data_IF_503862331073
#
_entry.id   IF_503862331073
#
_cell.length_a   1.000
_cell.length_b   1.000
_cell.length_c   1.000
_cell.angle_alpha   90.00
_cell.angle_beta   90.00
_cell.angle_gamma   90.00
#
_symmetry.space_group_name_H-M   'P 1'
#
loop_
_entity.id
_entity.type
_entity.pdbx_description
1 polymer ?
#
# COMPACT_ATOMS: atom_id res chain seq x y z
N UNK A 1 -2.84 -20.40 22.38
CA UNK A 1 -1.88 -19.03 21.69
C UNK A 1 -2.54 -17.94 21.39
N UNK A 2 -4.02 -17.73 21.26
CA UNK A 2 -4.48 -16.28 20.67
C UNK A 2 -4.32 -15.51 22.28
N UNK A 3 -4.56 -15.91 23.33
CA UNK A 3 -4.63 -14.67 24.22
C UNK A 3 -3.59 -14.66 24.45
N UNK A 4 -2.01 -15.32 24.06
CA UNK A 4 -1.09 -14.55 24.02
C UNK A 4 -0.75 -13.67 23.09
N UNK A 5 -1.07 -13.65 21.80
CA UNK A 5 -0.83 -12.74 20.58
C UNK A 5 -1.79 -11.52 21.16
N UNK A 6 -3.10 -12.08 21.81
CA UNK A 6 -3.98 -10.44 21.85
C UNK A 6 -3.42 -9.61 22.72
N UNK A 7 -2.65 -9.93 23.79
CA UNK A 7 -2.07 -9.70 25.24
C UNK A 7 -0.69 -8.93 24.51
N UNK A 8 0.45 -9.64 24.04
CA UNK A 8 1.87 -9.33 23.68
C UNK A 8 1.51 -9.46 22.05
N UNK A 9 0.84 -9.34 21.66
CA UNK A 9 0.95 -8.77 20.23
C UNK A 9 1.95 -8.29 19.64
N UNK A 10 2.08 -7.00 20.05
CA UNK A 10 3.08 -5.83 20.11
C UNK A 10 4.49 -6.29 20.48
N UNK A 11 4.89 -6.78 21.41
CA UNK A 11 6.18 -6.81 21.96
C UNK A 11 6.70 -8.30 20.97
N UNK A 12 6.02 -9.38 20.65
CA UNK A 12 6.02 -10.41 19.49
C UNK A 12 6.59 -9.50 18.16
N UNK A 13 5.72 -8.51 17.49
CA UNK A 13 6.11 -8.21 16.61
C UNK A 13 7.48 -7.12 16.18
N UNK A 14 7.31 -6.54 17.72
CA UNK A 14 8.93 -5.56 18.22
C UNK A 14 10.15 -6.75 17.69
N UNK A 15 9.92 -7.43 18.99
CA UNK A 15 10.61 -8.43 18.66
C UNK A 15 11.44 -9.00 17.50
N UNK A 16 10.04 -9.59 16.63
CA UNK A 16 10.57 -10.12 15.18
C UNK A 16 11.04 -9.20 14.55
N UNK A 17 10.86 -7.88 14.91
CA UNK A 17 10.96 -6.98 13.73
C UNK A 17 12.96 -6.54 14.35
N UNK A 18 13.18 -6.66 15.28
CA UNK A 18 14.55 -6.17 15.74
C UNK A 18 15.25 -7.43 15.80
N UNK A 19 14.71 -9.10 15.65
CA UNK A 19 15.76 -9.54 15.20
C UNK A 19 16.11 -9.96 13.52
N UNK A 20 14.94 -9.63 12.91
CA UNK A 20 15.37 -9.26 11.72
C UNK A 20 16.84 -8.48 11.11
N UNK A 21 16.04 -7.05 11.76
CA UNK A 21 17.46 -5.92 11.64
C UNK A 21 18.31 -6.53 12.11
N UNK A 22 18.80 -7.00 13.37
CA UNK A 22 20.15 -7.83 13.75
C UNK A 22 20.52 -9.04 12.26
N UNK A 23 20.55 -9.80 11.78
CA UNK A 23 20.17 -11.08 11.31
C UNK A 23 20.64 -9.80 9.79
N UNK A 24 20.18 -8.61 9.06
CA UNK A 24 20.32 -7.86 8.50
C UNK A 24 21.38 -7.45 8.33
N UNK A 25 22.20 -6.45 9.67
CA UNK A 25 23.06 -6.16 9.90
C UNK A 25 24.08 -6.99 10.10
N UNK A 26 24.05 -8.63 10.83
CA UNK A 26 25.09 -9.57 10.99
C UNK A 26 25.15 -10.16 9.08
N UNK A 27 24.72 -9.66 8.17
CA UNK A 27 24.41 -9.99 6.36
C UNK A 27 25.51 -8.71 6.40
N UNK A 28 25.30 -7.46 6.46
CA UNK A 28 25.72 -6.11 5.79
C UNK A 28 27.23 -6.73 6.11
N UNK A 29 27.29 -6.38 7.50
CA UNK A 29 28.75 -6.09 8.15
C UNK A 29 29.45 -7.41 7.88
N UNK A 30 29.36 -8.70 7.84
CA UNK A 30 30.04 -9.61 7.04
C UNK A 30 30.42 -9.55 6.05
N UNK A 31 30.12 -9.25 5.26
CA UNK A 31 30.35 -8.78 3.32
C UNK A 31 30.45 -7.12 3.24
N UNK A 32 30.63 -6.04 4.15
CA UNK A 32 31.06 -5.00 3.35
C UNK A 32 32.24 -4.37 3.17
N UNK A 33 33.21 -5.16 3.61
CA UNK A 33 34.54 -4.76 3.12
C UNK A 33 35.01 -5.57 1.35
N UNK A 34 34.18 -6.88 1.30
CA UNK A 34 33.95 -6.87 -0.51
C UNK A 34 33.38 -6.49 -1.39
N UNK A 35 32.35 -5.67 -0.39
CA UNK A 35 31.37 -4.90 -1.42
C UNK A 35 31.98 -3.63 -1.12
N UNK A 36 32.61 -2.91 -0.32
CA UNK A 36 33.48 -1.40 -0.73
C UNK A 36 34.46 -2.25 -1.73
N UNK A 37 35.04 -3.21 -2.26
CA UNK A 37 36.24 -3.55 -3.10
C UNK A 37 35.63 -3.92 -4.43
N UNK A 38 34.41 -3.65 -4.76
CA UNK A 38 33.48 -4.16 -6.11
C UNK A 38 33.48 -3.10 -6.78
N UNK A 39 33.41 -2.17 -7.97
CA UNK A 39 32.94 -1.23 -8.85
C UNK A 39 31.73 -1.42 -8.76
N UNK A 40 31.41 0.19 -8.89
CA UNK A 40 29.55 0.50 -8.53
C UNK A 40 28.84 -0.03 -9.28
N UNK A 41 29.32 -0.61 -10.41
CA UNK A 41 28.89 -1.05 -12.12
C UNK A 41 28.24 -2.33 -11.75
N UNK A 42 29.28 -3.20 -10.61
CA UNK A 42 29.08 -4.33 -10.01
C UNK A 42 28.84 -4.90 -9.07
N UNK A 43 28.21 -3.77 -7.99
CA UNK A 43 27.82 -3.84 -6.85
C UNK A 43 26.24 -4.21 -6.44
N UNK A 44 25.52 -4.25 -7.33
CA UNK A 44 24.09 -4.70 -7.62
C UNK A 44 24.52 -6.42 -7.75
N UNK A 45 25.46 -6.99 -8.16
CA UNK A 45 25.89 -8.56 -7.86
C UNK A 45 25.69 -8.93 -6.70
N UNK A 46 26.08 -7.90 -5.48
CA UNK A 46 26.19 -8.57 -4.35
C UNK A 46 24.43 -9.20 -3.40
N UNK A 47 24.88 -10.27 -2.92
CA UNK A 47 23.89 -11.00 -2.24
C UNK A 47 23.51 -10.25 -0.43
N UNK A 48 24.53 -9.91 0.40
CA UNK A 48 24.91 -9.11 1.00
C UNK A 48 23.45 -8.49 1.99
N UNK A 49 22.38 -8.06 0.77
CA UNK A 49 21.47 -7.26 1.20
C UNK A 49 20.01 -8.33 1.21
N UNK A 50 20.09 -8.96 0.57
CA UNK A 50 18.95 -10.11 0.04
C UNK A 50 18.32 -10.84 1.25
N UNK A 51 18.73 -11.08 2.49
CA UNK A 51 17.89 -11.53 3.52
C UNK A 51 16.92 -10.44 4.12
N UNK A 52 17.84 -8.69 4.21
CA UNK A 52 17.24 -7.98 4.48
C UNK A 52 15.80 -7.62 3.30
N UNK A 53 15.96 -8.08 1.97
CA UNK A 53 15.53 -7.50 1.02
C UNK A 53 14.26 -9.08 0.44
N UNK A 54 14.18 -10.27 1.35
CA UNK A 54 13.65 -11.18 0.81
C UNK A 54 12.34 -10.62 2.14
N UNK A 55 13.47 -10.82 3.09
CA UNK A 55 12.32 -10.90 4.82
C UNK A 55 11.27 -9.75 4.79
N UNK A 56 11.39 -8.17 3.77
CA UNK A 56 10.81 -7.57 3.74
C UNK A 56 9.31 -7.68 2.68
N UNK A 57 9.79 -8.49 1.15
CA UNK A 57 9.20 -8.65 0.69
C UNK A 57 8.13 -9.99 0.88
N UNK A 58 8.55 -10.45 1.91
CA UNK A 58 7.96 -11.55 2.55
C UNK A 58 6.94 -11.09 3.47
N UNK A 59 7.52 -10.35 4.46
CA UNK A 59 6.44 -10.20 5.43
C UNK A 59 5.28 -8.88 4.85
N UNK A 60 5.74 -7.99 3.86
CA UNK A 60 4.70 -7.37 3.05
C UNK A 60 4.36 -7.81 3.01
N UNK A 61 4.18 -8.79 1.84
CA UNK A 61 2.99 -9.97 0.95
C UNK A 61 2.15 -10.64 1.79
N UNK A 62 2.58 -10.89 3.11
CA UNK A 62 1.72 -11.59 3.91
C UNK A 62 1.29 -11.06 4.52
N UNK A 63 1.40 -10.01 4.99
CA UNK A 63 0.82 -8.96 5.80
C UNK A 63 -0.48 -8.28 4.54
N UNK A 64 -0.27 -8.22 3.43
CA UNK A 64 -1.26 -7.79 2.43
C UNK A 64 -2.19 -8.74 2.42
N UNK A 65 -1.69 -10.31 1.96
CA UNK A 65 -2.74 -11.61 2.57
C UNK A 65 -3.65 -11.55 3.41
N UNK A 66 -3.38 -11.21 4.13
CA UNK A 66 -3.71 -11.51 5.71
C UNK A 66 -5.01 -10.30 6.13
N UNK A 67 -4.21 -9.33 6.14
CA UNK A 67 -5.38 -8.12 5.81
C UNK A 67 -6.25 -7.71 5.13
N UNK A 68 -6.18 -8.78 4.10
CA UNK A 68 -7.50 -8.37 2.81
C UNK A 68 -8.14 -10.20 3.38
N UNK A 69 -7.60 -11.27 3.53
CA UNK A 69 -8.55 -12.32 4.22
C UNK A 69 -8.95 -11.90 5.28
N UNK A 70 -8.34 -11.22 6.58
CA UNK A 70 -8.85 -10.87 8.00
C UNK A 70 -10.23 -9.74 7.34
N UNK A 71 -9.97 -8.92 6.34
CA UNK A 71 -10.94 -7.34 5.99
C UNK A 71 -12.32 -7.97 5.59
N UNK A 72 -12.33 -9.20 4.85
CA UNK A 72 -13.64 -10.34 4.07
C UNK A 72 -14.19 -11.09 5.01
N UNK A 73 -12.93 -11.41 5.98
CA UNK A 73 -13.69 -12.76 7.03
C UNK A 73 -14.23 -11.73 8.03
N UNK A 74 -14.24 -10.49 8.62
CA UNK A 74 -14.94 -9.67 9.27
C UNK A 74 -16.20 -8.89 8.60
N UNK A 75 -16.17 -8.67 7.38
CA UNK A 75 -17.52 -8.32 6.65
C UNK A 75 -18.12 -9.39 6.81
N UNK A 76 -17.69 -10.45 6.51
CA UNK A 76 -18.70 -11.31 6.18
C UNK A 76 -19.61 -12.62 7.08
N UNK A 77 -18.94 -12.30 8.69
CA UNK A 77 -19.15 -12.22 10.02
C UNK A 77 -19.68 -11.81 10.62
N UNK A 78 -19.21 -10.39 10.22
CA UNK A 78 -19.89 -8.56 11.21
C UNK A 78 -20.34 -8.13 10.39
N UNK A 79 -21.88 -7.88 9.17
CA UNK A 79 -21.83 -7.02 8.19
C UNK A 79 -22.59 -5.50 8.45
N UNK A 80 -23.27 -5.96 10.14
CA UNK A 80 -23.86 -4.59 10.52
C UNK A 80 -22.45 -3.96 10.92
N UNK A 81 -21.57 -4.30 11.80
CA UNK A 81 -20.28 -3.62 12.05
C UNK A 81 -19.44 -3.11 11.23
N UNK A 82 -19.50 -3.82 10.15
CA UNK A 82 -18.53 -3.36 8.73
C UNK A 82 -19.15 -1.96 8.33
N UNK A 83 -20.74 -2.23 8.51
CA UNK A 83 -21.63 -1.12 7.30
C UNK A 83 -21.42 -0.01 6.95
N UNK A 84 -20.44 0.99 8.14
CA UNK A 84 -19.67 1.96 7.22
C UNK A 84 -18.23 1.35 6.52
N UNK A 85 -18.20 0.65 6.61
CA UNK A 85 -16.19 0.42 5.69
C UNK A 85 -17.23 0.06 4.33
N UNK A 86 -18.50 -0.82 4.33
CA UNK A 86 -19.13 -1.50 3.11
C UNK A 86 -19.62 -0.44 1.89
N UNK A 87 -20.44 0.70 3.11
CA UNK A 87 -20.56 1.86 2.20
C UNK A 87 -19.73 2.74 2.05
N UNK A 88 -18.53 3.38 2.59
CA UNK A 88 -17.42 3.60 1.86
C UNK A 88 -16.72 3.05 0.94
N UNK A 89 -16.53 1.42 0.59
CA UNK A 89 -16.39 1.10 -0.11
C UNK A 89 -17.27 1.02 -1.64
N UNK A 90 -18.32 1.25 -1.52
CA UNK A 90 -19.41 0.99 -2.56
C UNK A 90 -19.68 2.43 -3.49
N UNK A 91 -19.53 3.52 -2.13
CA UNK A 91 -19.18 4.58 -2.25
C UNK A 91 -18.17 5.16 -3.68
N UNK A 92 -16.76 4.78 -3.04
CA UNK A 92 -15.88 4.91 -3.82
C UNK A 92 -15.69 3.81 -5.25
N UNK A 93 -16.16 2.43 -5.00
CA UNK A 93 -16.69 1.91 -6.38
C UNK A 93 -17.71 3.10 -7.48
N UNK A 94 -18.51 3.51 -7.01
CA UNK A 94 -19.29 4.47 -7.70
C UNK A 94 -18.74 5.72 -8.33
N UNK A 95 -18.30 6.43 -7.54
CA UNK A 95 -17.43 7.42 -7.97
C UNK A 95 -16.30 6.96 -8.98
N UNK A 96 -15.61 5.95 -9.06
CA UNK A 96 -14.59 5.04 -9.75
C UNK A 96 -15.67 4.95 -10.86
N UNK A 97 -16.84 4.14 -11.35
CA UNK A 97 -17.15 3.92 -12.18
C UNK A 97 -18.04 5.11 -12.80
N UNK A 98 -17.99 6.05 -12.37
CA UNK A 98 -18.67 7.53 -13.12
C UNK A 98 -17.57 8.15 -13.75
N UNK A 99 -16.69 8.15 -13.25
CA UNK A 99 -15.01 8.64 -13.83
C UNK A 99 -14.91 7.79 -14.87
N UNK A 100 -14.53 6.62 -14.87
CA UNK A 100 -14.38 5.71 -15.57
C UNK A 100 -15.01 5.66 -17.05
N UNK A 101 -16.49 6.10 -16.92
CA UNK A 101 -17.29 5.89 -17.59
C UNK A 101 -17.17 7.32 -18.86
N UNK A 102 -17.35 8.16 -17.69
CA UNK A 102 -17.32 9.99 -18.30
C UNK A 102 -15.91 10.39 -18.91
N UNK A 103 -14.44 9.02 -18.48
CA UNK A 103 -13.36 9.54 -19.12
C UNK A 103 -13.28 9.75 -20.79
N UNK A 104 -12.81 10.90 -21.12
CA UNK A 104 -12.72 11.67 -22.29
C UNK A 104 -11.97 11.07 -23.07
N UNK A 105 -11.04 10.86 -24.08
CA UNK A 105 -9.45 11.01 -25.01
C UNK A 105 -8.57 11.65 -24.16
N UNK A 106 -7.68 11.29 -23.91
CA UNK A 106 -6.42 12.30 -23.44
C UNK A 106 -6.07 12.72 -24.22
N UNK A 107 -5.63 13.90 -23.97
CA UNK A 107 -5.30 15.45 -25.28
C UNK A 107 -4.09 15.83 -25.50
N UNK A 108 -2.95 16.07 -26.21
CA UNK A 108 -1.88 17.12 -25.63
C UNK A 108 -0.73 15.79 -25.56
N UNK A 109 0.05 16.09 -24.56
CA UNK A 109 1.34 16.13 -23.83
C UNK A 109 0.61 14.48 -23.75
N UNK A 110 -0.36 14.14 -22.71
CA UNK A 110 -0.97 12.66 -22.29
C UNK A 110 -0.64 11.96 -23.30
N UNK A 111 -1.66 12.31 -24.63
CA UNK A 111 -1.86 11.60 -25.32
C UNK A 111 -0.36 10.61 -26.32
N UNK A 112 0.70 12.06 -25.97
CA UNK A 112 1.82 11.44 -26.51
C UNK A 112 2.84 10.47 -26.03
N UNK A 113 2.44 10.22 -24.62
CA UNK A 113 2.74 9.85 -23.95
C UNK A 113 2.23 7.96 -23.26
N UNK A 114 0.42 7.83 -23.97
CA UNK A 114 -0.17 6.80 -24.19
C UNK A 114 -0.05 5.98 -25.43
N UNK A 115 0.36 6.85 -26.50
CA UNK A 115 1.05 6.17 -27.59
C UNK A 115 2.53 5.31 -27.31
N UNK A 116 3.78 6.60 -26.78
CA UNK A 116 4.53 5.82 -26.50
C UNK A 116 4.80 4.78 -25.85
N UNK A 117 3.84 4.89 -24.44
CA UNK A 117 3.59 3.44 -23.60
C UNK A 117 2.57 2.04 -24.34
N UNK A 118 2.26 2.53 -25.45
CA UNK A 118 1.04 2.02 -26.21
C UNK A 118 -0.25 0.99 -25.22
N UNK A 119 -0.30 2.03 -24.44
CA UNK A 119 -1.44 1.99 -23.84
C UNK A 119 -2.69 1.76 -24.33
N UNK A 120 -3.70 0.95 -24.02
CA UNK A 120 -4.79 0.41 -24.69
C UNK A 120 -6.03 1.82 -24.16
N UNK A 121 -6.48 2.21 -24.99
CA UNK A 121 -7.94 2.69 -24.40
C UNK A 121 -9.24 2.53 -23.29
N UNK A 122 -8.64 1.36 -22.94
CA UNK A 122 -9.52 0.58 -21.64
C UNK A 122 -8.57 0.83 -20.80
N UNK A 123 -7.26 0.62 -21.16
CA UNK A 123 -6.06 0.84 -19.77
C UNK A 123 -6.28 2.42 -19.25
N UNK A 124 -6.03 3.77 -20.35
CA UNK A 124 -5.90 4.79 -20.34
C UNK A 124 -7.65 5.63 -19.59
N UNK A 125 -8.52 4.74 -19.77
CA UNK A 125 -9.73 5.03 -19.35
C UNK A 125 -9.76 4.21 -17.46
N UNK A 126 -9.41 3.43 -17.16
CA UNK A 126 -9.02 2.97 -15.82
C UNK A 126 -7.89 4.23 -15.14
N UNK A 127 -7.17 4.27 -15.67
CA UNK A 127 -5.86 5.03 -14.91
C UNK A 127 -6.40 5.99 -14.60
N UNK A 128 -7.31 7.27 -15.40
CA UNK A 128 -7.73 7.97 -15.28
C UNK A 128 -8.76 7.90 -14.19
N UNK A 129 -9.60 6.86 -14.54
CA UNK A 129 -10.77 6.72 -12.84
C UNK A 129 -9.99 6.60 -11.86
N UNK A 130 -9.22 5.73 -11.72
CA UNK A 130 -8.40 5.55 -10.55
C UNK A 130 -8.03 6.55 -9.69
N UNK A 131 -7.06 7.49 -10.72
CA UNK A 131 -6.39 8.70 -10.16
C UNK A 131 -7.34 9.65 -10.01
N UNK A 132 -8.83 10.04 -10.73
CA UNK A 132 -9.70 10.88 -10.44
C UNK A 132 -10.41 10.78 -8.71
N UNK A 133 -10.32 9.08 -8.69
CA UNK A 133 -10.91 8.87 -7.54
C UNK A 133 -10.21 8.83 -6.91
N UNK A 134 -8.84 8.57 -6.79
CA UNK A 134 -7.94 8.86 -5.34
C UNK A 134 -8.00 10.64 -5.08
N UNK A 135 -8.27 11.17 -6.50
CA UNK A 135 -7.58 13.04 -5.49
C UNK A 135 -8.98 13.16 -5.26
N UNK A 136 -10.41 12.70 -5.73
CA UNK A 136 -11.56 13.13 -4.73
C UNK A 136 -11.50 12.60 -3.38
N UNK A 137 -11.14 11.09 -3.37
CA UNK A 137 -11.29 10.81 -1.88
C UNK A 137 -10.60 11.46 -1.10
N UNK A 138 -9.37 12.43 -1.39
CA UNK A 138 -8.22 12.71 -0.65
C UNK A 138 -8.53 14.12 -0.17
N UNK A 139 -9.25 14.69 -1.32
CA UNK A 139 -10.22 16.09 -1.26
C UNK A 139 -11.00 16.01 -0.10
N UNK A 140 -11.69 15.12 0.31
CA UNK A 140 -13.18 14.48 0.95
C UNK A 140 -12.41 13.96 2.32
N UNK A 141 -11.16 13.57 2.33
CA UNK A 141 -10.52 13.68 3.11
C UNK A 141 -10.26 14.46 4.11
N UNK A 142 -9.63 15.31 3.47
CA UNK A 142 -9.07 15.83 4.07
C UNK A 142 -9.80 17.72 4.40
N UNK A 143 -11.22 17.68 3.66
CA UNK A 143 -12.28 18.35 3.99
C UNK A 143 -13.21 18.20 5.45
N UNK A 144 -13.11 16.35 5.70
CA UNK A 144 -13.57 15.90 6.68
C UNK A 144 -13.11 16.26 7.52
N UNK A 145 -11.46 16.17 8.01
CA UNK A 145 -10.58 16.19 8.97
C UNK A 145 -10.76 17.74 9.45
N UNK A 146 -10.45 18.64 8.47
CA UNK A 146 -10.89 20.11 8.75
C UNK A 146 -12.27 20.21 9.22
N UNK A 147 -13.20 19.69 8.73
CA UNK A 147 -14.28 19.86 8.97
C UNK A 147 -15.05 19.42 10.51
N UNK A 148 -14.27 18.19 10.93
CA UNK A 148 -14.54 17.30 12.47
C UNK A 148 -13.34 18.31 13.50
N UNK A 149 -12.42 18.87 12.72
CA UNK A 149 -11.34 19.37 13.92
C UNK A 149 -12.33 20.72 14.34
N UNK A 150 -13.12 21.47 13.51
CA UNK A 150 -13.52 22.71 13.72
C UNK A 150 -14.73 22.21 14.65
N UNK A 151 -15.55 21.18 14.73
CA UNK A 151 -16.81 20.86 15.60
C UNK A 151 -16.28 20.59 16.66
N UNK A 152 -15.10 19.73 16.48
CA UNK A 152 -14.49 19.46 18.19
C UNK A 152 -14.09 20.51 19.07
N UNK A 153 -13.72 21.44 18.53
CA UNK A 153 -13.49 23.10 19.32
C UNK A 153 -14.95 23.39 19.77
N UNK A 154 -15.79 23.33 18.87
CA UNK A 154 -16.76 24.26 19.77
C UNK A 154 -17.58 23.18 20.44
N UNK A 155 -17.21 22.13 20.38
CA UNK A 155 -17.72 20.73 21.56
C UNK A 155 -17.43 20.80 23.00
#
# INVERSE_FOLDING_TARGET
MYKFLAKHGQLAAFGLGALIILIFFGSVFSGLTDFNALPEERQGETTIFDFGLWASIILTVLTVVVAILFGLYYMITHPKGALVGIIGLAVMAVVFIILYSTAAPDTGTLAAKINEFKISDTTSKLITGALGTGVILTIVAFASFVITEIINIFK
#
